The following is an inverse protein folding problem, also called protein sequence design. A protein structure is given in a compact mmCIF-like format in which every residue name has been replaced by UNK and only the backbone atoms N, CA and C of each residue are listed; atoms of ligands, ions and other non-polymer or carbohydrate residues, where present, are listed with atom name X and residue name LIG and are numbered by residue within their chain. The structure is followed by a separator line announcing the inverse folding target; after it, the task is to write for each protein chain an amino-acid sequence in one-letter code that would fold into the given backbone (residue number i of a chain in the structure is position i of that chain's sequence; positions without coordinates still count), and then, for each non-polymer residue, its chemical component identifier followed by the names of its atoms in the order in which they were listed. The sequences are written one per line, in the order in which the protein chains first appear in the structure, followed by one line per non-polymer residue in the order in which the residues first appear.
data_IF_433317540649
#
_entry.id   IF_433317540649
#
_cell.length_a   1.000
_cell.length_b   1.000
_cell.length_c   1.000
_cell.angle_alpha   90.00
_cell.angle_beta   90.00
_cell.angle_gamma   90.00
#
_symmetry.space_group_name_H-M   'P 1'
#
loop_
_entity.id
_entity.type
_entity.pdbx_description
1 polymer ?
#
# COMPACT_ATOMS: atom_id res chain seq x y z
N UNK A 1 -20.10 -12.63 -18.40
CA UNK A 1 -19.57 -13.25 -18.61
C UNK A 1 -18.42 -12.39 -18.21
N UNK A 2 -17.97 -11.55 -18.99
CA UNK A 2 -16.72 -10.92 -19.12
C UNK A 2 -16.73 -9.69 -17.94
N UNK A 3 -18.17 -9.45 -17.07
CA UNK A 3 -17.47 -8.37 -15.62
C UNK A 3 -16.91 -9.00 -14.94
N UNK A 4 -17.74 -10.30 -14.62
CA UNK A 4 -17.56 -11.12 -13.46
C UNK A 4 -15.26 -11.10 -13.14
N UNK A 5 -14.84 -11.46 -14.23
CA UNK A 5 -13.57 -11.85 -14.47
C UNK A 5 -12.72 -10.17 -13.91
N UNK A 6 -13.22 -9.18 -14.29
CA UNK A 6 -12.74 -7.97 -13.48
C UNK A 6 -12.94 -7.91 -12.69
N UNK A 7 -14.38 -8.08 -11.68
CA UNK A 7 -14.23 -8.16 -10.63
C UNK A 7 -13.63 -8.83 -9.31
N UNK A 8 -13.37 -10.07 -10.12
CA UNK A 8 -12.62 -10.56 -9.17
C UNK A 8 -10.80 -10.00 -9.18
N UNK A 9 -10.69 -9.28 -10.02
CA UNK A 9 -9.11 -8.88 -10.19
C UNK A 9 -9.24 -8.05 -9.83
N UNK A 10 -10.29 -7.24 -9.11
CA UNK A 10 -10.32 -6.03 -7.95
C UNK A 10 -10.89 -6.39 -6.87
N UNK A 11 -10.60 -7.91 -6.38
CA UNK A 11 -11.02 -8.68 -4.90
C UNK A 11 -9.34 -8.19 -4.31
N UNK A 12 -10.02 -7.71 -2.74
CA UNK A 12 -8.38 -7.28 -2.01
C UNK A 12 -7.74 -8.56 -1.99
N UNK A 13 -6.60 -8.91 -1.61
CA UNK A 13 -5.73 -9.92 -1.16
C UNK A 13 -5.01 -9.60 0.41
N UNK A 14 -5.00 -10.73 0.76
CA UNK A 14 -4.53 -10.69 2.26
C UNK A 14 -3.16 -10.13 1.79
N UNK A 15 -2.27 -8.83 2.46
CA UNK A 15 -1.43 -8.69 1.94
C UNK A 15 -0.05 -9.46 2.11
N UNK A 16 0.07 -10.15 3.53
CA UNK A 16 0.93 -11.42 3.72
C UNK A 16 0.99 -12.02 2.28
N UNK A 17 0.44 -12.20 1.63
CA UNK A 17 0.37 -13.32 0.35
C UNK A 17 0.87 -12.59 -0.96
N UNK A 18 1.09 -11.41 -0.79
CA UNK A 18 1.97 -10.95 -2.01
C UNK A 18 3.42 -11.16 -2.10
N UNK A 19 3.72 -11.37 -3.46
CA UNK A 19 5.09 -11.97 -3.65
C UNK A 19 6.21 -11.02 -4.44
N UNK A 20 7.44 -10.70 -4.05
CA UNK A 20 8.06 -10.16 -4.62
C UNK A 20 8.14 -9.68 -6.42
N UNK A 21 7.93 -8.35 -6.80
CA UNK A 21 7.31 -8.16 -8.37
C UNK A 21 5.71 -7.98 -8.48
N UNK A 22 4.91 -8.29 -7.22
CA UNK A 22 3.64 -7.69 -7.24
C UNK A 22 3.63 -6.58 -7.24
N UNK A 23 2.68 -5.87 -8.24
CA UNK A 23 2.26 -4.06 -8.62
C UNK A 23 1.38 -4.05 -7.59
N UNK A 24 0.75 -3.37 -6.65
CA UNK A 24 -0.21 -3.47 -5.74
C UNK A 24 -0.94 -2.07 -5.98
N UNK A 25 -1.87 -1.62 -5.47
CA UNK A 25 -3.19 -1.26 -5.09
C UNK A 25 -2.92 -0.86 -3.49
N UNK A 26 -2.52 -0.44 -2.66
CA UNK A 26 -3.04 -0.50 -1.46
C UNK A 26 -3.74 0.63 -1.02
N UNK A 27 -4.38 0.60 0.53
CA UNK A 27 -4.89 1.63 1.29
C UNK A 27 -4.73 1.11 2.52
N UNK A 28 -4.33 2.17 2.85
CA UNK A 28 -3.66 2.00 4.50
C UNK A 28 -3.87 3.05 5.55
N UNK A 29 -3.97 2.85 6.57
CA UNK A 29 -4.05 4.23 7.66
C UNK A 29 -3.00 4.46 8.34
N UNK A 30 -2.73 5.68 8.43
CA UNK A 30 -1.40 6.70 9.10
C UNK A 30 -1.96 6.52 10.48
N UNK A 31 -0.74 6.97 11.49
CA UNK A 31 -1.18 7.81 12.43
C UNK A 31 -1.38 9.09 12.25
N UNK A 32 -2.80 10.08 12.69
CA UNK A 32 -3.38 11.07 12.84
C UNK A 32 -3.07 11.91 14.15
N UNK A 33 -2.40 12.78 13.77
CA UNK A 33 -2.64 13.55 15.02
C UNK A 33 -3.55 15.07 14.97
N UNK A 34 -4.75 14.92 16.03
CA UNK A 34 -5.35 16.49 15.77
C UNK A 34 -4.65 17.29 17.23
N UNK A 35 -4.60 18.21 16.94
CA UNK A 35 -3.85 19.30 18.10
C UNK A 35 -4.76 20.15 18.39
N UNK A 36 -4.24 20.82 19.39
CA UNK A 36 -5.08 21.59 19.99
C UNK A 36 -6.95 21.67 20.35
N UNK A 37 -7.10 20.10 20.68
CA UNK A 37 -8.83 19.70 20.77
C UNK A 37 -8.78 20.01 22.44
N UNK A 38 -10.00 20.44 22.11
CA UNK A 38 -10.94 20.57 23.84
C UNK A 38 -10.82 19.66 23.88
N UNK A 39 -11.80 19.07 25.07
CA UNK A 39 -11.88 17.79 25.46
C UNK A 39 -13.51 17.49 25.25
N UNK A 40 -14.07 19.07 24.98
CA UNK A 40 -15.92 18.61 24.84
C UNK A 40 -15.94 18.75 23.48
N UNK A 41 -14.88 18.80 22.05
CA UNK A 41 -14.74 18.10 21.27
C UNK A 41 -14.69 17.18 20.58
N UNK A 42 -14.06 15.91 21.33
CA UNK A 42 -13.56 14.74 20.94
C UNK A 42 -14.57 13.83 20.24
N UNK A 43 -15.80 13.90 21.00
CA UNK A 43 -16.89 13.22 20.14
C UNK A 43 -16.91 13.84 18.22
N UNK A 44 -16.83 15.22 18.20
CA UNK A 44 -16.96 15.15 16.66
C UNK A 44 -15.64 15.43 16.31
N UNK A 45 -14.59 14.72 16.54
CA UNK A 45 -13.70 14.63 15.37
C UNK A 45 -14.07 13.54 14.63
N UNK A 46 -13.47 14.03 13.39
CA UNK A 46 -14.20 12.61 12.40
C UNK A 46 -12.58 11.57 12.18
N UNK A 47 -12.58 10.71 11.36
CA UNK A 47 -12.02 9.57 10.97
C UNK A 47 -11.35 9.99 10.11
N UNK A 48 -9.93 9.83 9.96
CA UNK A 48 -9.07 10.03 9.09
C UNK A 48 -9.22 9.17 7.68
N UNK A 49 -8.97 9.41 6.47
CA UNK A 49 -9.24 8.55 5.67
C UNK A 49 -7.98 8.44 5.41
N UNK A 50 -8.54 7.17 4.32
CA UNK A 50 -7.51 6.03 3.67
C UNK A 50 -6.60 6.96 2.94
N UNK A 51 -5.10 6.51 3.43
CA UNK A 51 -4.03 7.22 2.13
C UNK A 51 -3.99 6.10 1.21
N UNK A 52 -3.63 6.36 0.39
CA UNK A 52 -3.72 5.28 -1.61
C UNK A 52 -2.28 5.25 -1.62
N UNK A 53 -1.69 4.46 -1.94
CA UNK A 53 -0.33 4.41 -2.92
C UNK A 53 -0.69 2.57 -3.89
N UNK A 54 0.52 3.13 -4.19
CA UNK A 54 1.16 2.01 -5.23
C UNK A 54 2.12 1.79 -6.18
N UNK A 55 2.43 0.19 -6.31
CA UNK A 55 3.95 0.34 -6.54
C UNK A 55 4.32 -1.28 -5.99
N UNK A 56 5.67 -1.51 -6.89
CA UNK A 56 5.99 -2.98 -6.19
C UNK A 56 6.72 -3.76 -5.23
N UNK A 57 6.08 -4.56 -5.12
CA UNK A 57 6.60 -5.06 -3.74
C UNK A 57 8.07 -5.95 -3.54
N UNK A 58 9.25 -5.00 -2.92
CA UNK A 58 10.30 -5.30 -3.46
C UNK A 58 11.41 -5.82 -1.88
N UNK A 59 10.61 -6.05 -0.66
CA UNK A 59 11.00 -6.28 0.34
C UNK A 59 9.92 -7.23 1.07
N UNK A 60 9.50 -8.31 1.60
CA UNK A 60 8.60 -8.58 2.84
C UNK A 60 9.73 -9.07 4.29
N UNK A 61 9.25 -8.50 4.96
CA UNK A 61 9.50 -9.20 6.43
C UNK A 61 7.97 -9.38 7.18
N UNK A 62 8.51 -9.90 8.67
CA UNK A 62 7.08 -10.80 9.62
C UNK A 62 6.36 -9.77 9.53
N UNK A 63 6.65 -8.32 9.70
CA UNK A 63 6.26 -7.56 9.87
C UNK A 63 5.49 -6.24 8.80
N UNK A 64 6.22 -6.01 7.95
CA UNK A 64 6.14 -5.10 7.30
C UNK A 64 6.40 -5.47 5.82
N UNK A 65 5.59 -4.35 5.19
CA UNK A 65 5.67 -5.06 3.36
C UNK A 65 6.45 -3.92 2.97
N UNK A 66 7.79 -3.94 2.46
CA UNK A 66 8.10 -2.83 1.22
C UNK A 66 7.56 -2.44 0.20
N UNK A 67 7.42 -1.37 -0.14
CA UNK A 67 6.87 -1.20 -1.98
C UNK A 67 7.58 0.23 -2.27
N UNK A 68 8.00 -0.27 -3.55
CA UNK A 68 8.81 0.92 -4.54
C UNK A 68 7.87 1.66 -5.39
N UNK A 69 7.56 2.63 -5.01
CA UNK A 69 6.48 3.71 -5.25
C UNK A 69 6.80 4.39 -6.81
N UNK A 70 8.63 4.13 -7.08
CA UNK A 70 9.40 4.95 -7.63
C UNK A 70 10.40 4.27 -8.18
N UNK A 71 10.99 3.79 -9.67
CA UNK A 71 12.30 3.47 -9.34
C UNK A 71 13.15 4.28 -10.36
N UNK A 72 13.83 4.73 -10.12
CA UNK A 72 14.45 5.58 -10.96
C UNK A 72 15.10 5.19 -12.50
N UNK A 73 15.52 5.99 -12.92
CA UNK A 73 16.42 5.43 -14.86
C UNK A 73 17.36 4.91 -13.97
N UNK A 74 18.64 5.10 -15.04
CA UNK A 74 19.58 3.71 -14.88
C UNK A 74 20.59 4.17 -13.98
N UNK A 75 20.24 6.03 -14.14
CA UNK A 75 21.34 6.72 -13.71
C UNK A 75 21.13 7.12 -12.29
N UNK A 76 19.99 6.87 -11.73
CA UNK A 76 19.92 7.30 -10.64
C UNK A 76 20.49 6.80 -9.45
N UNK A 77 20.36 7.31 -8.03
CA UNK A 77 20.93 6.45 -7.07
C UNK A 77 19.97 6.28 -6.26
N UNK A 78 19.03 5.46 -6.56
CA UNK A 78 18.21 4.78 -5.23
C UNK A 78 16.95 4.91 -5.91
N UNK A 79 16.03 4.36 -5.38
CA UNK A 79 14.15 4.42 -5.38
C UNK A 79 13.57 4.47 -4.28
N UNK A 80 12.09 5.30 -3.87
CA UNK A 80 11.16 5.60 -3.18
C UNK A 80 10.85 4.44 -3.05
N UNK A 81 11.01 4.00 -0.96
CA UNK A 81 10.51 2.75 -0.50
C UNK A 81 9.96 3.18 0.28
N UNK A 82 8.50 2.52 0.29
CA UNK A 82 7.84 2.98 1.55
C UNK A 82 7.66 1.08 2.78
N UNK A 83 7.34 1.25 3.68
CA UNK A 83 7.82 0.07 4.22
C UNK A 83 6.15 0.38 5.55
N UNK A 84 5.64 -0.42 4.95
CA UNK A 84 3.57 -0.78 5.37
C UNK A 84 3.81 -1.62 6.52
N UNK A 85 3.68 -1.18 7.49
CA UNK A 85 3.27 -2.54 8.59
C UNK A 85 1.80 -2.68 8.40
N UNK A 86 1.77 -4.34 8.25
CA UNK A 86 0.63 -5.27 7.86
C UNK A 86 -0.54 -5.17 8.66
N UNK A 87 -0.39 -4.45 9.94
CA UNK A 87 -1.75 -4.27 10.65
C UNK A 87 -2.43 -2.98 9.99
N UNK A 88 -1.49 -1.96 9.80
CA UNK A 88 -1.98 -1.05 8.97
C UNK A 88 -2.56 -0.86 7.27
N UNK A 89 -2.50 -1.89 7.00
CA UNK A 89 -2.70 -2.08 5.86
C UNK A 89 -4.83 -2.48 5.73
N UNK A 90 -5.24 -1.44 5.15
CA UNK A 90 -6.84 -1.88 5.10
C UNK A 90 -7.05 -2.86 4.03
N UNK A 91 -6.70 -2.28 2.91
CA UNK A 91 -6.86 -3.43 1.45
C UNK A 91 -5.67 -2.74 0.52
N UNK A 92 -5.79 -4.07 -0.16
CA UNK A 92 -4.76 -4.18 -1.51
C UNK A 92 -5.01 -5.19 -1.93
N UNK A 93 -4.90 -4.94 -3.21
CA UNK A 93 -4.84 -5.90 -4.77
C UNK A 93 -3.85 -5.84 -5.40
N UNK A 94 -3.71 -6.85 -6.59
CA UNK A 94 -2.62 -6.80 -7.35
C UNK A 94 -3.16 -6.35 -8.85
N UNK A 95 -2.29 -5.58 -9.12
CA UNK A 95 -2.71 -4.78 -10.34
C UNK A 95 -1.69 -5.63 -11.66
N UNK A 96 -0.83 -5.65 -11.26
CA UNK A 96 -0.27 -6.47 -12.48
C UNK A 96 1.12 -7.05 -11.70
N UNK A 97 2.56 -7.51 -12.16
CA UNK A 97 3.76 -8.51 -12.01
C UNK A 97 4.54 -8.01 -12.90
N UNK A 98 5.92 -7.54 -12.49
CA UNK A 98 7.01 -7.52 -12.72
C UNK A 98 8.23 -8.35 -12.19
N UNK A 99 9.10 -8.63 -13.47
CA UNK A 99 10.08 -9.05 -12.37
C UNK A 99 11.37 -7.88 -12.27
N UNK A 100 11.75 -7.95 -11.23
CA UNK A 100 12.55 -6.87 -10.49
C UNK A 100 14.15 -7.01 -11.30
N UNK A 101 14.07 -8.67 -11.41
CA UNK A 101 15.80 -8.63 -12.29
C UNK A 101 15.85 -8.01 -13.86
N UNK A 102 14.35 -7.48 -14.23
CA UNK A 102 14.20 -6.84 -15.58
C UNK A 102 14.63 -5.26 -15.56
N UNK A 103 14.75 -4.92 -14.42
CA UNK A 103 14.94 -3.53 -14.14
C UNK A 103 16.07 -2.94 -13.95
#
# INVERSE_FOLDING_TARGET
MVKNKRSERKEAIDPEKLEIGDVVAIEWYDVHAYERIEMSEIDELEEPEATRCWGAVVRKTKRFLFIASEIGDKDSDGVWIEALPYKMIEACKVIDRISLNDI
#
